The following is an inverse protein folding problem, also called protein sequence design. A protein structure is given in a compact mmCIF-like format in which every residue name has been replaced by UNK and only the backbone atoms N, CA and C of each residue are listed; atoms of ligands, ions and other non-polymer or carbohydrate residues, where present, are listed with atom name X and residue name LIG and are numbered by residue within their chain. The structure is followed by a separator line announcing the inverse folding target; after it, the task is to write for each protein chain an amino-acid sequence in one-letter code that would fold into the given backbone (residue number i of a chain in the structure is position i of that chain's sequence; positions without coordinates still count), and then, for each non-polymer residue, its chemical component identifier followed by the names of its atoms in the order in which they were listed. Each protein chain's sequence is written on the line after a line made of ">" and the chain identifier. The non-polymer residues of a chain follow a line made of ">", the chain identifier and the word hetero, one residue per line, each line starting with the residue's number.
data_IF_216731337162
#
_entry.id   IF_216731337162
#
_cell.length_a   1.000
_cell.length_b   1.000
_cell.length_c   1.000
_cell.angle_alpha   90.00
_cell.angle_beta   90.00
_cell.angle_gamma   90.00
#
_symmetry.space_group_name_H-M   'P 1'
#
loop_
_entity.id
_entity.type
_entity.pdbx_description
1 polymer ?
#
# COMPACT_ATOMS: atom_id res chain seq x y z
N UNK A 1 -1.48 -50.40 8.02
CA UNK A 1 -2.61 -50.62 9.35
C UNK A 1 -3.31 -49.41 9.37
N UNK A 2 -2.64 -47.93 9.67
CA UNK A 2 -3.77 -47.15 9.68
C UNK A 2 -4.59 -46.58 9.03
N UNK A 3 -4.97 -46.63 7.62
CA UNK A 3 -5.24 -46.60 6.85
C UNK A 3 -6.65 -47.30 7.06
N UNK A 4 -6.78 -48.44 7.51
CA UNK A 4 -7.89 -49.65 7.31
C UNK A 4 -8.69 -49.12 8.72
N UNK A 5 -7.37 -48.71 9.81
CA UNK A 5 -8.41 -48.21 11.10
C UNK A 5 -8.92 -46.98 11.02
N UNK A 6 -8.80 -45.90 9.79
CA UNK A 6 -9.47 -44.76 9.52
C UNK A 6 -10.69 -44.79 8.96
N UNK A 7 -10.50 -46.09 7.97
CA UNK A 7 -11.79 -46.19 7.65
C UNK A 7 -12.88 -46.88 8.10
N UNK A 8 -12.14 -47.91 9.09
CA UNK A 8 -13.47 -48.84 10.36
C UNK A 8 -13.48 -47.49 11.42
N UNK A 9 -13.10 -46.60 11.74
CA UNK A 9 -13.56 -45.56 12.46
C UNK A 9 -14.40 -44.22 11.77
N UNK A 10 -14.04 -43.73 10.10
CA UNK A 10 -15.14 -43.32 9.70
C UNK A 10 -16.77 -44.15 9.19
N UNK A 11 -16.29 -45.52 9.52
CA UNK A 11 -17.45 -45.94 9.40
C UNK A 11 -18.49 -46.32 10.33
N UNK A 12 -18.05 -46.48 11.71
CA UNK A 12 -18.78 -46.59 13.15
C UNK A 12 -19.57 -44.91 13.41
N UNK A 13 -18.34 -43.56 12.77
CA UNK A 13 -18.89 -42.07 12.94
C UNK A 13 -20.30 -42.11 12.24
N UNK A 14 -19.81 -42.52 10.76
CA UNK A 14 -21.25 -42.59 10.10
C UNK A 14 -22.78 -43.28 10.58
N UNK A 15 -22.55 -44.58 10.70
CA UNK A 15 -23.50 -45.55 11.40
C UNK A 15 -24.01 -44.47 12.75
N UNK A 16 -23.49 -43.94 13.67
CA UNK A 16 -23.46 -43.39 14.91
C UNK A 16 -24.64 -41.72 14.46
N UNK A 17 -23.91 -41.35 13.71
CA UNK A 17 -24.54 -39.47 13.64
C UNK A 17 -25.52 -40.08 12.54
N UNK A 18 -25.41 -40.52 10.90
CA UNK A 18 -26.40 -40.59 10.00
C UNK A 18 -27.90 -41.09 10.41
N UNK A 19 -27.88 -42.04 11.74
CA UNK A 19 -29.34 -42.24 11.79
C UNK A 19 -29.71 -41.33 12.83
N UNK A 20 -28.94 -40.16 13.50
CA UNK A 20 -29.51 -38.91 14.62
C UNK A 20 -29.87 -37.84 13.99
N UNK A 21 -29.16 -37.42 12.48
CA UNK A 21 -29.17 -35.89 12.05
C UNK A 21 -29.29 -36.47 10.53
N UNK A 22 -30.75 -36.06 9.69
CA UNK A 22 -30.77 -36.24 8.57
C UNK A 22 -30.04 -35.17 7.47
N UNK A 23 -30.33 -34.12 8.05
CA UNK A 23 -29.39 -32.53 8.04
C UNK A 23 -27.81 -32.93 7.68
N UNK A 24 -27.28 -34.00 8.40
CA UNK A 24 -25.93 -34.20 8.77
C UNK A 24 -25.47 -35.04 7.59
N UNK A 25 -26.08 -35.27 6.70
CA UNK A 25 -25.72 -36.40 5.23
C UNK A 25 -24.96 -35.50 4.25
N UNK A 26 -24.61 -34.44 4.14
CA UNK A 26 -24.00 -33.74 3.48
C UNK A 26 -22.75 -33.71 3.86
N UNK A 27 -22.26 -33.61 5.59
CA UNK A 27 -21.14 -33.31 5.91
C UNK A 27 -20.40 -35.00 6.02
N UNK A 28 -21.28 -35.76 6.65
CA UNK A 28 -20.72 -37.26 6.92
C UNK A 28 -19.67 -37.64 5.10
N UNK A 29 -20.48 -37.19 3.98
CA UNK A 29 -19.73 -37.26 2.45
C UNK A 29 -18.44 -37.27 3.11
N UNK A 30 -18.65 -35.65 3.31
CA UNK A 30 -16.83 -34.87 3.49
C UNK A 30 -16.31 -35.61 4.78
N UNK A 31 -16.58 -35.93 5.66
CA UNK A 31 -15.52 -36.78 6.51
C UNK A 31 -15.21 -38.32 6.39
N UNK A 32 -15.88 -38.83 5.38
CA UNK A 32 -15.49 -39.99 4.63
C UNK A 32 -15.14 -39.53 3.51
N UNK A 33 -14.48 -38.35 2.99
CA UNK A 33 -13.57 -38.16 1.67
C UNK A 33 -12.07 -37.62 2.84
N UNK A 34 -12.20 -36.90 3.91
CA UNK A 34 -11.22 -36.67 4.61
C UNK A 34 -10.90 -38.13 5.35
N UNK A 35 -10.86 -38.70 5.60
CA UNK A 35 -11.21 -39.90 6.02
C UNK A 35 -10.19 -41.02 5.11
N UNK A 36 -10.64 -40.88 4.06
CA UNK A 36 -9.87 -41.68 2.56
C UNK A 36 -8.23 -41.47 2.30
N UNK A 37 -8.81 -39.29 2.32
CA UNK A 37 -7.72 -38.48 2.21
C UNK A 37 -6.31 -38.95 2.74
N UNK A 38 -6.99 -38.81 3.95
CA UNK A 38 -5.89 -39.59 5.25
C UNK A 38 -5.11 -41.11 4.73
N UNK A 39 -5.67 -41.86 3.99
CA UNK A 39 -5.00 -43.14 3.70
C UNK A 39 -4.31 -42.73 2.49
N UNK A 40 -4.26 -41.61 1.88
CA UNK A 40 -3.56 -41.55 0.36
C UNK A 40 -1.91 -41.13 1.00
N UNK A 41 -1.49 -40.82 2.07
CA UNK A 41 -0.36 -40.61 2.85
C UNK A 41 0.31 -42.38 2.17
N UNK A 42 -0.01 -43.15 2.53
CA UNK A 42 0.33 -44.37 2.11
C UNK A 42 0.90 -45.14 0.47
N UNK A 43 0.60 -44.18 -0.53
CA UNK A 43 0.39 -44.14 -1.77
C UNK A 43 1.92 -42.83 -2.32
N UNK A 44 2.24 -41.62 -1.16
CA UNK A 44 3.43 -40.84 -1.63
C UNK A 44 2.02 -39.62 -1.82
N UNK A 45 1.18 -39.59 -2.19
CA UNK A 45 0.33 -38.68 -2.22
C UNK A 45 -0.32 -37.26 -1.41
N UNK A 46 0.49 -37.71 -0.21
CA UNK A 46 0.05 -36.42 1.01
C UNK A 46 -0.79 -35.44 0.48
N UNK A 47 0.49 -34.55 -0.15
CA UNK A 47 -0.12 -33.19 -0.06
C UNK A 47 -0.73 -33.04 -1.44
N UNK A 48 -1.40 -33.90 -2.47
CA UNK A 48 -2.62 -33.76 -3.01
C UNK A 48 -3.80 -34.14 -1.50
N UNK A 49 -3.56 -34.91 -0.92
CA UNK A 49 -4.65 -34.87 0.29
C UNK A 49 -5.12 -34.22 1.56
N UNK A 50 -3.99 -33.39 1.91
CA UNK A 50 -4.08 -31.78 2.08
C UNK A 50 -4.80 -30.78 1.21
N UNK A 51 -3.91 -30.74 0.12
CA UNK A 51 -5.07 -29.59 -0.37
C UNK A 51 -6.64 -30.12 -1.05
N UNK A 52 -6.73 -31.50 -1.25
CA UNK A 52 -7.82 -32.24 -1.61
C UNK A 52 -9.11 -31.99 0.11
N UNK A 53 -8.71 -31.91 1.22
CA UNK A 53 -8.92 -32.04 2.41
C UNK A 53 -9.77 -30.71 2.26
N UNK A 54 -8.25 -29.44 2.39
CA UNK A 54 -8.84 -27.70 2.34
C UNK A 54 -9.82 -27.50 0.98
N UNK A 55 -9.81 -27.87 0.09
CA UNK A 55 -10.86 -27.59 -0.66
C UNK A 55 -12.19 -27.88 -0.42
N UNK A 56 -12.43 -29.66 -0.02
CA UNK A 56 -13.37 -30.13 0.45
C UNK A 56 -14.03 -29.10 1.45
N UNK A 57 -13.29 -28.64 2.37
CA UNK A 57 -13.67 -28.26 3.90
C UNK A 57 -14.37 -26.49 3.07
N UNK A 58 -13.80 -25.83 2.27
CA UNK A 58 -14.08 -24.36 1.47
C UNK A 58 -15.42 -24.88 1.09
N UNK A 59 -15.57 -25.77 0.07
CA UNK A 59 -16.35 -26.38 -0.45
C UNK A 59 -17.86 -26.56 0.15
N UNK A 60 -17.56 -27.13 1.12
CA UNK A 60 -18.72 -27.38 2.17
C UNK A 60 -18.90 -25.76 2.94
N UNK A 61 -18.45 -25.02 3.49
CA UNK A 61 -18.64 -24.03 3.98
C UNK A 61 -19.45 -23.29 3.12
N UNK A 62 -19.09 -22.83 1.80
CA UNK A 62 -20.15 -22.18 0.81
C UNK A 62 -21.09 -22.81 0.55
N UNK A 63 -21.62 -24.04 0.09
CA UNK A 63 -22.48 -24.72 0.24
C UNK A 63 -23.62 -24.40 1.35
N UNK A 64 -23.01 -24.79 2.60
CA UNK A 64 -23.63 -24.08 3.79
C UNK A 64 -24.36 -23.02 3.44
N UNK A 65 -23.29 -21.66 3.76
CA UNK A 65 -23.14 -20.06 3.37
C UNK A 65 -24.58 -19.35 2.40
N UNK A 66 -24.50 -20.12 1.49
CA UNK A 66 -25.78 -20.32 0.35
C UNK A 66 -26.86 -20.75 0.84
N UNK A 67 -26.86 -21.69 1.95
CA UNK A 67 -28.15 -22.54 1.97
C UNK A 67 -28.90 -21.32 3.29
N UNK A 68 -27.58 -20.49 4.32
CA UNK A 68 -28.24 -19.82 5.50
C UNK A 68 -28.96 -18.61 5.01
N UNK A 69 -28.51 -18.20 3.59
CA UNK A 69 -29.21 -17.13 3.25
C UNK A 69 -31.45 -17.64 3.05
N UNK A 70 -31.14 -18.17 2.70
CA UNK A 70 -32.96 -18.98 3.09
C UNK A 70 -33.59 -19.06 4.12
N UNK A 71 -32.86 -19.94 4.84
CA UNK A 71 -33.78 -19.92 6.26
C UNK A 71 -32.86 -19.20 7.11
N UNK A 72 -33.45 -18.61 7.70
CA UNK A 72 -32.48 -17.15 8.83
C UNK A 72 -33.10 -17.52 10.05
N UNK A 73 -33.66 -18.79 10.73
CA UNK A 73 -34.59 -19.20 11.89
C UNK A 73 -34.16 -20.47 12.50
N UNK A 74 -33.38 -21.31 12.04
CA UNK A 74 -33.01 -22.15 12.76
C UNK A 74 -31.70 -22.67 13.18
N UNK A 75 -31.34 -22.51 14.13
CA UNK A 75 -30.34 -23.33 15.27
C UNK A 75 -29.15 -24.46 15.00
N UNK A 76 -27.70 -24.07 15.52
CA UNK A 76 -26.91 -25.24 15.40
C UNK A 76 -25.34 -24.44 14.57
N UNK A 77 -24.66 -24.24 15.64
CA UNK A 77 -23.07 -23.56 15.45
C UNK A 77 -22.08 -24.94 15.41
N UNK A 78 -22.77 -26.37 15.79
CA UNK A 78 -21.32 -27.01 16.01
C UNK A 78 -20.96 -27.82 14.34
N UNK A 79 -21.54 -28.15 13.11
CA UNK A 79 -21.12 -29.01 11.99
C UNK A 79 -19.61 -28.17 11.76
N UNK A 80 -19.13 -26.76 11.92
CA UNK A 80 -17.93 -25.79 11.32
C UNK A 80 -16.91 -26.62 12.13
N UNK A 81 -17.02 -26.80 13.34
CA UNK A 81 -15.92 -27.39 14.14
C UNK A 81 -15.47 -28.84 13.74
N UNK A 82 -16.21 -29.22 13.73
CA UNK A 82 -15.75 -31.20 13.32
C UNK A 82 -15.01 -30.87 12.12
N UNK A 83 -15.32 -30.50 10.70
CA UNK A 83 -14.70 -30.51 9.50
C UNK A 83 -13.16 -29.72 9.66
N UNK A 84 -13.08 -28.61 10.29
CA UNK A 84 -11.84 -28.09 10.86
C UNK A 84 -10.75 -29.06 11.63
N UNK A 85 -11.46 -29.56 12.07
CA UNK A 85 -10.51 -30.68 13.47
C UNK A 85 -10.20 -31.57 12.12
N UNK A 86 -11.07 -31.81 11.51
CA UNK A 86 -10.31 -32.91 10.67
C UNK A 86 -9.59 -32.58 9.35
N UNK A 87 -9.00 -31.30 8.99
CA UNK A 87 -8.29 -31.02 8.00
C UNK A 87 -7.21 -30.42 8.83
N UNK A 88 -7.32 -30.17 10.23
CA UNK A 88 -6.32 -29.47 11.18
C UNK A 88 -5.38 -30.85 11.66
N UNK A 89 -5.89 -32.12 11.76
CA UNK A 89 -5.23 -32.99 11.92
C UNK A 89 -4.23 -33.49 10.58
N UNK A 90 -4.96 -33.36 9.32
CA UNK A 90 -3.93 -33.69 8.18
C UNK A 90 -2.97 -32.65 8.01
N UNK A 91 -3.38 -31.16 8.04
CA UNK A 91 -2.22 -30.35 8.01
C UNK A 91 -1.18 -30.90 9.16
N UNK A 92 -1.37 -31.36 10.77
CA UNK A 92 -0.18 -31.17 11.63
C UNK A 92 0.33 -33.00 11.35
N UNK A 93 -0.16 -33.95 10.68
CA UNK A 93 0.61 -35.19 10.22
C UNK A 93 1.43 -34.35 9.05
N UNK A 94 1.08 -33.64 7.98
CA UNK A 94 1.72 -32.97 6.88
C UNK A 94 2.89 -32.34 7.62
N UNK A 95 2.83 -31.73 8.53
CA UNK A 95 4.09 -31.20 8.86
C UNK A 95 4.91 -32.12 9.81
N UNK A 96 4.45 -33.44 10.27
CA UNK A 96 5.27 -34.39 10.94
C UNK A 96 6.08 -35.36 9.79
N UNK A 97 5.36 -35.22 8.65
CA UNK A 97 5.74 -36.30 7.54
C UNK A 97 7.18 -35.46 6.69
N UNK A 98 6.58 -34.30 6.76
CA UNK A 98 7.13 -33.50 5.34
C UNK A 98 8.46 -32.88 6.56
N UNK A 99 9.76 -32.91 5.70
CA UNK A 99 11.24 -32.21 6.11
C UNK A 99 10.63 -30.86 6.02
N UNK A 100 11.52 -30.10 6.91
CA UNK A 100 11.03 -28.61 7.11
C UNK A 100 11.42 -27.40 5.87
N UNK A 101 12.92 -28.46 5.01
CA UNK A 101 12.71 -27.48 3.42
C UNK A 101 11.27 -27.40 3.02
N UNK A 102 10.59 -28.80 2.91
CA UNK A 102 9.22 -28.99 2.01
C UNK A 102 8.25 -28.26 2.89
N UNK A 103 8.13 -27.88 3.25
CA UNK A 103 7.21 -26.90 4.56
C UNK A 103 6.62 -25.86 3.90
N UNK A 104 7.43 -25.25 3.16
CA UNK A 104 6.62 -23.82 2.10
C UNK A 104 6.06 -24.45 1.07
N UNK A 105 5.55 -25.76 0.88
CA UNK A 105 4.29 -26.40 0.18
C UNK A 105 3.01 -26.79 0.55
N UNK A 106 3.31 -26.23 2.46
CA UNK A 106 1.94 -26.60 2.92
C UNK A 106 1.70 -24.88 3.09
N UNK A 107 2.21 -24.07 2.55
CA UNK A 107 2.12 -22.74 2.94
C UNK A 107 0.23 -22.19 2.46
N UNK A 108 0.02 -22.66 0.80
CA UNK A 108 -1.24 -22.19 0.70
C UNK A 108 -2.48 -22.97 1.31
N UNK A 109 -2.12 -24.15 1.38
CA UNK A 109 -2.97 -24.89 2.73
C UNK A 109 -3.66 -24.18 3.78
N UNK A 110 -2.58 -23.47 4.50
CA UNK A 110 -2.42 -23.05 6.22
C UNK A 110 -3.63 -21.86 5.59
N UNK A 111 -2.81 -20.87 4.61
CA UNK A 111 -3.30 -19.75 3.87
C UNK A 111 -4.55 -19.76 3.97
N UNK A 112 -5.35 -20.65 2.62
CA UNK A 112 -6.23 -20.85 2.85
C UNK A 112 -7.74 -21.31 3.47
N UNK A 113 -7.14 -22.55 4.63
CA UNK A 113 -7.70 -22.51 5.91
C UNK A 113 -7.78 -21.67 6.69
N UNK A 114 -6.96 -20.66 6.79
CA UNK A 114 -6.70 -19.45 7.78
C UNK A 114 -7.87 -18.30 6.86
N UNK A 115 -7.87 -18.07 6.01
CA UNK A 115 -8.78 -17.07 5.67
C UNK A 115 -10.46 -17.50 5.32
N UNK A 116 -10.76 -18.76 5.57
CA UNK A 116 -11.67 -19.27 5.53
C UNK A 116 -12.53 -19.21 6.91
N UNK A 117 -11.87 -19.77 7.75
CA UNK A 117 -12.20 -19.06 9.20
C UNK A 117 -12.35 -17.46 9.47
N UNK A 118 -11.24 -16.30 9.17
CA UNK A 118 -11.66 -15.53 8.95
C UNK A 118 -12.78 -15.02 8.34
N UNK A 119 -12.92 -15.50 7.07
CA UNK A 119 -14.34 -15.01 6.56
C UNK A 119 -15.47 -15.57 6.97
N UNK A 120 -15.73 -17.25 7.56
CA UNK A 120 -16.70 -17.41 8.47
C UNK A 120 -17.37 -16.46 9.65
N UNK A 121 -16.01 -16.16 10.25
CA UNK A 121 -16.13 -15.13 11.69
C UNK A 121 -17.04 -14.42 11.39
N UNK A 122 -16.06 -13.34 10.09
CA UNK A 122 -16.65 -12.18 9.47
C UNK A 122 -18.28 -12.19 9.54
N UNK A 123 -18.63 -12.92 8.67
CA UNK A 123 -20.01 -13.24 8.49
C UNK A 123 -21.09 -13.52 9.48
N UNK A 124 -19.99 -14.00 10.38
CA UNK A 124 -20.97 -14.34 11.29
C UNK A 124 -21.35 -12.74 13.19
N UNK A 125 -20.99 -11.74 12.50
CA UNK A 125 -20.97 -10.58 13.27
C UNK A 125 -21.89 -9.85 12.39
N UNK A 126 -23.20 -9.45 13.41
CA UNK A 126 -24.10 -8.32 13.13
C UNK A 126 -23.50 -7.00 13.09
N UNK A 127 -24.07 -6.89 11.88
CA UNK A 127 -23.46 -5.27 11.68
C UNK A 127 -23.55 -3.49 12.58
N UNK A 128 -23.99 -4.09 13.56
CA UNK A 128 -23.82 -3.12 14.52
C UNK A 128 -23.81 -3.01 16.27
N UNK A 129 -22.47 -3.76 16.14
CA UNK A 129 -22.00 -3.74 17.38
C UNK A 129 -20.88 -3.24 17.34
N UNK A 130 -20.75 -2.04 18.45
CA UNK A 130 -20.28 -0.80 18.62
C UNK A 130 -18.53 -1.23 19.00
N UNK A 131 -18.57 -2.35 20.10
CA UNK A 131 -17.66 -3.21 20.48
C UNK A 131 -17.55 -4.50 19.83
N UNK A 132 -15.92 -3.92 19.59
CA UNK A 132 -15.41 -5.90 19.09
C UNK A 132 -15.14 -6.60 20.20
N UNK A 133 -15.81 -7.27 20.47
CA UNK A 133 -15.97 -8.80 21.15
C UNK A 133 -15.19 -9.47 20.34
N UNK A 134 -15.05 -9.25 19.08
CA UNK A 134 -14.39 -10.37 18.34
C UNK A 134 -12.80 -10.20 18.64
N UNK A 135 -12.15 -9.20 19.10
CA UNK A 135 -10.81 -9.30 19.59
C UNK A 135 -10.14 -10.75 20.77
N UNK A 136 -11.61 -11.39 21.14
CA UNK A 136 -11.36 -12.52 21.63
C UNK A 136 -12.21 -13.55 21.12
N UNK A 137 -12.31 -13.55 19.81
CA UNK A 137 -12.71 -14.88 19.30
C UNK A 137 -11.65 -15.89 18.62
N UNK A 138 -11.60 -16.54 19.39
CA UNK A 138 -10.60 -18.08 19.24
C UNK A 138 -10.56 -18.22 17.65
N UNK A 139 -11.39 -17.93 17.18
CA UNK A 139 -11.30 -18.66 15.27
C UNK A 139 -10.91 -17.35 14.51
N UNK A 140 -11.33 -16.14 15.15
CA UNK A 140 -10.81 -15.40 14.11
C UNK A 140 -9.14 -14.67 14.61
N UNK A 141 -8.82 -15.22 15.49
CA UNK A 141 -7.38 -15.14 15.81
C UNK A 141 -6.63 -16.55 14.84
N UNK A 142 -7.27 -17.67 15.53
CA UNK A 142 -6.56 -18.65 15.08
C UNK A 142 -6.43 -18.83 13.66
N UNK A 143 -7.80 -18.16 12.54
CA UNK A 143 -7.69 -17.36 11.37
C UNK A 143 -6.45 -16.63 10.82
N UNK A 144 -6.26 -15.74 11.98
CA UNK A 144 -5.19 -14.67 11.36
C UNK A 144 -3.86 -15.46 11.82
N UNK A 145 -3.94 -16.27 12.70
CA UNK A 145 -2.83 -16.82 12.67
C UNK A 145 -1.91 -17.88 11.78
N UNK A 146 -3.01 -18.58 11.53
CA UNK A 146 -2.55 -19.45 10.30
C UNK A 146 -2.58 -18.87 9.13
N UNK A 147 -3.23 -17.71 8.41
CA UNK A 147 -3.07 -16.63 7.63
C UNK A 147 -1.36 -15.76 7.59
N UNK A 148 -1.27 -15.59 8.35
CA UNK A 148 0.22 -14.94 8.91
C UNK A 148 1.32 -16.34 8.97
N UNK A 149 1.26 -17.49 9.68
CA UNK A 149 1.95 -18.62 9.73
C UNK A 149 2.63 -18.70 7.75
N UNK A 150 1.06 -19.23 7.13
CA UNK A 150 1.21 -19.36 5.52
C UNK A 150 2.15 -18.49 5.27
N UNK A 151 1.88 -17.41 5.02
CA UNK A 151 2.67 -16.42 4.38
C UNK A 151 4.29 -16.54 4.83
N UNK A 152 4.77 -16.38 6.29
CA UNK A 152 5.59 -16.86 6.32
C UNK A 152 6.53 -17.97 6.06
N UNK A 153 5.37 -19.39 5.58
CA UNK A 153 5.88 -20.22 5.34
C UNK A 153 6.51 -20.22 3.57
N UNK A 154 5.63 -19.09 3.31
CA UNK A 154 5.57 -19.10 1.88
C UNK A 154 6.49 -18.01 0.82
N UNK A 155 6.65 -17.13 1.76
CA UNK A 155 7.43 -15.58 1.62
C UNK A 155 8.84 -16.14 0.85
N UNK A 156 9.55 -16.75 1.09
CA UNK A 156 11.03 -17.37 0.36
C UNK A 156 10.61 -18.31 -0.55
N UNK A 157 10.03 -19.29 0.11
CA UNK A 157 10.36 -20.33 -1.02
C UNK A 157 9.54 -20.06 -2.48
N UNK A 158 8.56 -19.74 -2.14
CA UNK A 158 7.07 -20.08 -3.10
C UNK A 158 6.73 -18.52 -3.07
N UNK A 159 6.88 -17.55 -3.87
CA UNK A 159 6.57 -16.20 -4.00
C UNK A 159 5.20 -16.25 -3.91
N UNK A 160 4.26 -17.03 -5.33
CA UNK A 160 3.43 -17.16 -5.54
C UNK A 160 2.27 -17.60 -4.55
N UNK A 161 2.67 -18.67 -3.70
CA UNK A 161 1.73 -18.85 -3.03
C UNK A 161 1.39 -17.87 -2.05
N UNK A 162 2.88 -17.02 -1.21
CA UNK A 162 2.71 -15.65 -0.45
C UNK A 162 1.81 -14.56 -1.44
N UNK A 163 1.87 -14.19 -2.45
CA UNK A 163 0.80 -13.58 -3.67
C UNK A 163 -0.79 -14.06 -3.32
N UNK A 164 -0.81 -15.44 -3.53
CA UNK A 164 -2.22 -15.25 -2.83
C UNK A 164 -3.01 -15.62 -1.85
N UNK A 165 -1.67 -15.71 -0.60
CA UNK A 165 -2.35 -15.10 0.40
C UNK A 165 -2.67 -14.43 0.97
N UNK A 166 -1.15 -13.26 0.39
CA UNK A 166 -1.75 -11.96 0.75
C UNK A 166 -3.02 -11.17 0.10
N UNK A 167 -3.04 -12.09 -1.74
CA UNK A 167 -4.44 -11.42 -2.20
C UNK A 167 -6.03 -11.76 -1.24
N UNK A 168 -6.35 -13.19 -0.69
CA UNK A 168 -7.19 -13.24 0.29
C UNK A 168 -7.17 -12.25 1.57
N UNK A 169 -6.09 -12.33 1.80
CA UNK A 169 -6.27 -10.72 3.12
C UNK A 169 -6.70 -9.24 2.77
N UNK A 170 -6.14 -9.20 1.62
CA UNK A 170 -6.73 -7.75 1.24
C UNK A 170 -7.92 -8.12 0.47
N UNK A 171 -8.52 -9.36 -0.14
CA UNK A 171 -10.22 -9.69 -0.10
C UNK A 171 -10.84 -9.35 1.16
N UNK A 172 -10.53 -9.81 1.96
CA UNK A 172 -11.23 -10.29 3.19
C UNK A 172 -11.31 -8.15 4.14
N UNK A 173 -10.71 -7.75 3.91
CA UNK A 173 -9.92 -6.31 4.80
C UNK A 173 -10.56 -5.61 3.77
N UNK A 174 -10.66 -5.22 2.28
CA UNK A 174 -11.23 -4.67 1.37
C UNK A 174 -12.50 -4.45 1.79
N UNK A 175 -13.14 -6.04 1.66
CA UNK A 175 -14.83 -6.17 2.02
C UNK A 175 -15.17 -5.41 3.08
N UNK A 176 -14.63 -5.57 4.27
CA UNK A 176 -14.68 -4.84 5.49
C UNK A 176 -14.58 -3.21 5.57
N UNK A 177 -13.31 -3.01 4.91
CA UNK A 177 -13.52 -1.50 4.64
C UNK A 177 -14.37 -1.17 4.09
N UNK A 178 -14.92 -1.29 2.59
CA UNK A 178 -15.86 -0.84 1.89
C UNK A 178 -17.05 -0.51 3.07
N UNK A 179 -17.74 -1.74 3.82
CA UNK A 179 -18.46 -1.58 4.59
C UNK A 179 -18.50 -0.48 5.85
N UNK A 180 -17.19 -0.50 6.62
CA UNK A 180 -17.10 0.28 7.95
C UNK A 180 -16.78 1.14 7.77
N UNK A 181 -15.34 1.53 6.12
CA UNK A 181 -14.53 2.67 6.38
C UNK A 181 -13.41 2.75 7.34
N UNK A 182 -13.20 1.86 8.19
CA UNK A 182 -12.46 1.77 9.38
C UNK A 182 -11.00 1.91 8.96
N UNK A 183 -10.14 2.98 10.01
CA UNK A 183 -8.81 3.14 9.52
C UNK A 183 -7.56 2.53 9.65
N UNK A 184 -8.00 1.20 10.52
CA UNK A 184 -6.93 0.09 10.92
C UNK A 184 -7.09 -0.51 9.68
N UNK A 185 -8.47 -1.10 8.99
CA UNK A 185 -8.27 -1.86 7.83
C UNK A 185 -7.68 -0.95 6.72
N UNK A 186 -7.57 0.13 6.32
CA UNK A 186 -7.39 1.29 5.36
C UNK A 186 -5.86 0.28 5.46
N UNK A 187 -4.93 0.56 6.87
CA UNK A 187 -3.59 0.72 6.75
C UNK A 187 -3.21 -0.94 6.36
N UNK A 188 -3.95 -1.80 7.10
CA UNK A 188 -3.92 -3.19 6.97
C UNK A 188 -4.03 -3.30 5.11
N UNK A 189 -4.59 -2.35 4.61
CA UNK A 189 -4.74 -2.69 2.94
C UNK A 189 -3.80 -1.99 2.48
N UNK A 190 -3.31 -1.06 2.86
CA UNK A 190 -2.26 -0.15 2.37
C UNK A 190 -0.61 -1.22 2.72
N UNK A 191 -0.40 -1.99 3.46
CA UNK A 191 0.54 -2.69 4.20
C UNK A 191 0.63 -3.98 2.92
N UNK A 192 -0.41 -4.43 3.24
CA UNK A 192 -0.67 -5.87 2.52
C UNK A 192 -0.20 -5.12 0.55
N UNK A 193 -0.72 -4.44 0.20
CA UNK A 193 -0.92 -3.90 -0.69
C UNK A 193 0.87 -3.53 -1.22
N UNK A 194 1.27 -2.88 -0.83
CA UNK A 194 2.75 -2.84 -0.58
C UNK A 194 3.77 -4.20 -0.95
N UNK A 195 3.46 -4.83 0.44
CA UNK A 195 4.01 -6.15 0.17
C UNK A 195 3.54 -7.00 -0.78
N UNK A 196 2.70 -6.98 -1.41
CA UNK A 196 2.20 -7.89 -2.77
C UNK A 196 2.77 -6.87 -3.90
N UNK A 197 3.10 -5.99 -3.72
CA UNK A 197 4.02 -5.31 -4.69
C UNK A 197 5.04 -6.39 -5.03
N UNK A 198 5.78 -6.25 -3.56
CA UNK A 198 7.29 -6.55 -3.91
C UNK A 198 7.10 -8.18 -4.19
N UNK A 199 5.88 -9.05 -3.78
CA UNK A 199 6.10 -10.13 -4.07
C UNK A 199 5.59 -10.68 -5.69
N UNK A 200 5.20 -9.58 -6.35
CA UNK A 200 4.78 -9.56 -7.69
C UNK A 200 6.00 -9.43 -8.75
N UNK A 201 7.05 -7.80 -7.92
CA UNK A 201 8.42 -7.88 -8.86
C UNK A 201 8.95 -8.65 -8.49
N UNK A 202 8.95 -9.96 -7.58
CA UNK A 202 9.83 -11.38 -7.64
C UNK A 202 9.52 -12.43 -8.22
N UNK A 203 7.56 -12.39 -8.46
CA UNK A 203 7.60 -13.62 -9.68
C UNK A 203 7.54 -12.79 -10.79
N UNK A 204 8.37 -11.82 -11.14
CA UNK A 204 8.37 -11.18 -12.91
C UNK A 204 9.78 -12.09 -13.83
N UNK A 205 9.42 -12.58 -14.64
CA UNK A 205 10.68 -13.25 -15.12
C UNK A 205 11.73 -12.33 -15.24
N UNK A 206 13.28 -12.44 -15.17
CA UNK A 206 14.43 -12.17 -15.44
C UNK A 206 14.21 -11.04 -16.51
N UNK A 207 13.96 -11.65 -17.77
CA UNK A 207 13.71 -10.64 -18.83
C UNK A 207 12.87 -9.51 -18.77
N UNK A 208 11.44 -9.47 -18.25
CA UNK A 208 11.07 -8.34 -18.07
C UNK A 208 11.49 -7.58 -17.05
N UNK A 209 12.19 -8.15 -16.12
CA UNK A 209 12.74 -6.83 -14.89
C UNK A 209 13.61 -5.96 -15.64
N UNK A 210 14.48 -6.93 -16.74
CA UNK A 210 15.83 -6.23 -17.19
C UNK A 210 15.07 -5.34 -18.19
N UNK A 211 13.80 -5.63 -19.20
CA UNK A 211 13.17 -4.83 -19.80
C UNK A 211 12.93 -3.47 -19.06
N UNK A 212 12.40 -3.30 -18.00
CA UNK A 212 11.77 -2.60 -17.17
C UNK A 212 12.85 -1.59 -16.59
N UNK A 213 14.33 -2.24 -16.41
CA UNK A 213 15.30 -1.26 -15.73
C UNK A 213 16.20 -0.98 -16.63
N UNK A 214 16.28 -1.55 -17.58
CA UNK A 214 17.50 -0.96 -18.65
C UNK A 214 17.18 0.54 -19.16
N UNK A 215 15.71 1.15 -18.96
CA UNK A 215 15.88 2.29 -19.64
C UNK A 215 15.96 3.18 -18.46
N UNK A 216 15.60 2.97 -17.42
CA UNK A 216 15.62 3.79 -15.96
C UNK A 216 17.21 3.71 -15.67
N UNK A 217 17.83 2.80 -15.94
CA UNK A 217 19.50 2.30 -15.29
C UNK A 217 20.32 3.18 -16.41
N UNK A 218 19.75 2.81 -17.86
CA UNK A 218 20.86 4.19 -18.58
C UNK A 218 20.76 5.52 -18.72
N UNK A 219 19.34 6.18 -18.02
CA UNK A 219 19.00 6.98 -18.19
C UNK A 219 19.80 7.85 -16.72
N UNK A 220 19.37 7.45 -15.41
CA UNK A 220 20.21 7.63 -14.18
C UNK A 220 21.49 7.39 -14.02
N UNK A 221 22.11 6.60 -14.81
CA UNK A 221 23.61 5.90 -14.71
C UNK A 221 23.44 5.31 -13.25
N UNK A 222 22.48 4.97 -12.51
CA UNK A 222 22.21 3.75 -11.42
C UNK A 222 23.24 2.39 -11.52
N UNK A 223 23.75 1.96 -12.22
CA UNK A 223 24.72 0.48 -12.34
C UNK A 223 24.85 0.48 -10.97
N UNK A 224 25.86 1.50 -10.97
CA UNK A 224 26.25 0.75 -8.73
C UNK A 224 25.26 1.21 -7.75
N UNK A 225 24.15 1.57 -8.15
CA UNK A 225 23.10 1.54 -6.98
C UNK A 225 21.79 1.33 -7.25
N UNK A 226 21.77 -0.15 -6.94
CA UNK A 226 20.20 -0.83 -7.71
C UNK A 226 19.45 -0.45 -6.54
N UNK A 227 19.40 -0.15 -4.72
CA UNK A 227 18.45 0.11 -4.72
C UNK A 227 17.97 1.61 -4.28
N UNK A 228 18.54 2.43 -5.51
CA UNK A 228 18.25 3.84 -5.85
C UNK A 228 16.87 3.50 -6.57
N UNK A 229 16.72 2.49 -7.81
CA UNK A 229 15.62 2.45 -8.57
C UNK A 229 14.52 2.19 -7.81
N UNK A 230 14.29 1.82 -6.07
CA UNK A 230 13.25 1.46 -5.72
C UNK A 230 12.38 2.64 -5.51
N UNK A 231 13.12 4.07 -5.34
CA UNK A 231 13.01 5.08 -5.50
C UNK A 231 11.57 5.70 -6.40
N UNK A 232 11.66 5.32 -7.33
CA UNK A 232 10.74 5.41 -9.02
C UNK A 232 10.11 4.14 -8.62
N UNK A 233 10.22 2.99 -8.61
CA UNK A 233 9.50 1.53 -8.82
C UNK A 233 8.31 1.31 -7.94
N UNK A 234 8.87 2.14 -6.58
CA UNK A 234 7.47 2.76 -5.89
C UNK A 234 6.66 3.57 -6.07
N UNK A 235 7.20 4.69 -6.63
CA UNK A 235 6.28 5.74 -7.00
C UNK A 235 4.92 5.31 -7.21
N UNK A 236 4.50 4.50 -8.31
CA UNK A 236 3.23 4.47 -8.48
C UNK A 236 2.37 4.08 -7.27
N UNK A 237 2.64 3.64 -5.84
CA UNK A 237 2.05 3.06 -4.96
C UNK A 237 1.69 4.44 -4.20
N UNK A 238 2.57 5.20 -4.35
CA UNK A 238 2.10 6.96 -3.91
C UNK A 238 1.06 7.67 -4.26
N UNK A 239 1.24 7.35 -6.08
CA UNK A 239 -0.05 8.23 -6.68
C UNK A 239 -1.62 7.02 -6.29
N UNK A 240 -1.02 5.86 -6.10
CA UNK A 240 -2.56 5.10 -5.56
C UNK A 240 -3.29 5.37 -4.29
N UNK A 241 -2.13 5.39 -3.55
CA UNK A 241 -2.75 6.22 -1.78
C UNK A 241 -3.06 7.86 -1.98
N UNK A 242 -2.51 8.31 -2.48
CA UNK A 242 -3.09 9.57 -3.32
C UNK A 242 -4.19 9.80 -4.33
N UNK A 243 -4.53 8.69 -4.83
CA UNK A 243 -5.64 8.54 -5.69
C UNK A 243 -7.09 8.25 -4.67
N UNK A 244 -6.40 7.10 -3.66
CA UNK A 244 -7.40 6.75 -2.48
C UNK A 244 -7.84 7.88 -1.78
N UNK A 245 -7.24 8.79 -1.02
CA UNK A 245 -7.17 9.88 -0.42
C UNK A 245 -8.30 10.86 -1.50
N UNK A 246 -8.01 11.27 -2.44
CA UNK A 246 -8.78 12.02 -3.33
C UNK A 246 -10.14 11.23 -3.36
N UNK A 247 -10.21 9.96 -3.40
CA UNK A 247 -11.52 9.26 -3.60
C UNK A 247 -12.72 9.16 -2.49
N UNK A 248 -11.80 9.06 -1.18
CA UNK A 248 -11.96 9.68 0.48
C UNK A 248 -12.66 10.72 0.79
N UNK A 249 -12.24 12.04 0.11
CA UNK A 249 -12.36 12.96 0.08
C UNK A 249 -13.77 13.22 -0.30
N UNK A 250 -13.74 12.93 -1.69
CA UNK A 250 -15.13 12.86 -2.85
C UNK A 250 -16.75 12.18 -1.62
N UNK A 251 -16.21 11.28 -0.79
CA UNK A 251 -16.73 10.80 -0.10
C UNK A 251 -17.10 11.02 1.22
N UNK A 252 -16.27 12.36 1.56
CA UNK A 252 -16.66 13.19 2.69
C UNK A 252 -16.13 12.37 4.15
N UNK A 253 -15.28 11.06 3.87
CA UNK A 253 -14.71 10.73 4.71
C UNK A 253 -13.02 11.83 4.89
N UNK A 254 -13.44 12.26 6.09
CA UNK A 254 -12.31 12.98 6.56
C UNK A 254 -10.95 12.98 6.91
N UNK A 255 -11.23 11.83 7.92
CA UNK A 255 -10.39 11.09 8.95
C UNK A 255 -9.20 9.84 8.28
N UNK A 256 -9.92 9.37 6.97
CA UNK A 256 -9.67 8.69 6.09
C UNK A 256 -8.14 9.47 5.00
N UNK A 257 -8.77 10.44 4.59
CA UNK A 257 -7.91 11.92 3.59
C UNK A 257 -6.86 12.02 4.56
N UNK A 258 -7.02 12.30 5.63
CA UNK A 258 -5.93 12.60 6.41
C UNK A 258 -4.30 11.53 6.90
N UNK A 259 -5.62 10.08 7.01
CA UNK A 259 -4.68 8.76 7.52
C UNK A 259 -4.24 8.66 6.05
N UNK A 260 -4.48 8.81 5.06
CA UNK A 260 -4.33 8.47 3.45
C UNK A 260 -3.21 9.41 3.00
N UNK A 261 -3.00 10.95 3.49
CA UNK A 261 -2.51 11.96 2.88
C UNK A 261 -1.21 11.62 3.29
N UNK A 262 -0.81 11.37 5.08
CA UNK A 262 -0.10 11.01 6.01
C UNK A 262 0.38 9.77 5.82
N UNK A 263 0.45 8.47 5.16
CA UNK A 263 1.01 7.19 4.41
C UNK A 263 1.46 7.47 3.09
N UNK A 264 0.67 8.48 2.20
CA UNK A 264 1.50 8.96 0.87
C UNK A 264 2.61 9.46 0.77
N UNK A 265 2.20 10.58 2.02
CA UNK A 265 4.01 11.39 2.29
C UNK A 265 5.22 10.65 3.21
N UNK A 266 4.22 9.60 3.67
CA UNK A 266 5.80 9.10 4.81
C UNK A 266 6.25 8.19 3.58
N UNK A 267 5.79 7.66 2.77
CA UNK A 267 5.99 6.72 1.94
C UNK A 267 6.95 7.52 0.44
N UNK A 268 5.95 8.56 0.32
CA UNK A 268 7.13 9.34 -1.15
C UNK A 268 8.39 10.18 0.10
N UNK A 269 8.42 10.60 1.07
CA UNK A 269 9.08 11.02 2.10
C UNK A 269 10.73 9.76 2.10
N UNK A 270 10.62 8.44 2.16
CA UNK A 270 10.81 7.56 2.20
C UNK A 270 11.68 7.16 1.09
N UNK A 271 11.00 6.94 -0.40
CA UNK A 271 11.28 6.82 -1.28
C UNK A 271 12.43 7.88 -1.92
N UNK A 272 12.30 9.32 -1.44
CA UNK A 272 13.09 10.52 -2.11
C UNK A 272 14.22 10.08 -1.12
N UNK A 273 14.51 9.63 0.06
CA UNK A 273 15.76 9.78 0.68
C UNK A 273 16.30 8.54 0.17
N UNK A 274 15.79 7.84 -0.59
CA UNK A 274 16.35 6.33 -1.37
C UNK A 274 17.13 6.91 -2.11
N UNK A 275 16.28 8.07 -3.46
CA UNK A 275 17.14 9.03 -4.29
C UNK A 275 17.52 9.74 -3.87
N UNK A 276 18.05 10.11 -2.87
CA UNK A 276 18.99 10.98 -2.85
C UNK A 276 20.67 10.75 -3.15
N UNK A 277 20.83 9.03 -3.41
CA UNK A 277 22.00 8.54 -3.94
C UNK A 277 22.31 8.50 -5.04
N UNK A 278 21.01 8.82 -6.03
CA UNK A 278 21.45 9.00 -7.54
C UNK A 278 20.64 10.41 -7.92
N UNK A 279 21.60 11.29 -8.40
CA UNK A 279 21.12 12.52 -8.97
C UNK A 279 20.40 12.43 -10.03
N UNK A 280 20.34 11.51 -10.93
CA UNK A 280 19.30 11.14 -12.05
C UNK A 280 17.52 11.11 -11.39
N UNK A 281 18.18 10.19 -10.35
CA UNK A 281 16.66 9.39 -9.62
C UNK A 281 15.87 10.30 -8.94
N UNK A 282 16.85 11.32 -8.29
CA UNK A 282 16.49 12.30 -7.35
C UNK A 282 15.32 13.14 -7.75
N UNK A 283 15.67 13.28 -9.27
CA UNK A 283 15.25 14.48 -10.47
C UNK A 283 13.68 13.79 -10.71
N UNK A 284 13.83 12.98 -11.09
CA UNK A 284 12.54 12.03 -11.79
C UNK A 284 11.86 12.43 -10.52
N UNK A 285 12.08 11.29 -9.24
CA UNK A 285 11.02 11.05 -8.25
C UNK A 285 10.85 12.50 -8.36
N UNK A 286 11.50 14.18 -7.86
CA UNK A 286 11.03 14.92 -7.96
C UNK A 286 9.76 15.73 -9.06
N UNK A 287 10.40 15.21 -9.91
CA UNK A 287 9.04 16.00 -11.03
C UNK A 287 7.70 14.90 -10.91
N UNK A 288 8.16 13.59 -10.47
CA UNK A 288 6.73 12.73 -10.36
C UNK A 288 6.11 13.43 -9.09
N UNK A 289 6.91 13.63 -7.79
CA UNK A 289 6.34 14.21 -6.68
C UNK A 289 5.67 15.33 -7.20
N UNK A 290 5.82 16.34 -7.96
CA UNK A 290 5.75 17.97 -8.47
C UNK A 290 4.15 17.52 -9.23
N UNK A 291 4.20 16.88 -10.32
CA UNK A 291 2.80 16.51 -10.84
C UNK A 291 2.19 15.67 -10.05
N UNK A 292 2.25 14.68 -9.44
CA UNK A 292 1.05 14.17 -8.24
C UNK A 292 0.48 15.46 -7.51
N UNK A 293 1.13 15.78 -6.92
CA UNK A 293 1.18 17.32 -5.65
C UNK A 293 0.31 18.34 -6.38
N UNK A 294 0.44 18.75 -7.62
CA UNK A 294 -0.24 19.71 -8.10
C UNK A 294 -1.56 19.20 -8.70
N UNK A 295 -1.68 18.10 -9.50
CA UNK A 295 -3.46 17.22 -9.70
C UNK A 295 -3.74 17.11 -8.47
N UNK A 296 -3.36 16.54 -7.35
CA UNK A 296 -4.05 16.27 -6.10
C UNK A 296 -4.72 17.74 -5.63
N UNK A 297 -3.96 18.55 -5.52
CA UNK A 297 -3.95 19.98 -4.88
C UNK A 297 -5.25 20.35 -5.97
N UNK A 298 -5.32 20.54 -7.22
CA UNK A 298 -6.07 21.31 -8.39
C UNK A 298 -7.61 20.20 -7.73
N UNK A 299 -7.47 19.28 -7.71
CA UNK A 299 -8.92 18.12 -7.46
C UNK A 299 -9.42 18.59 -6.46
N UNK A 300 -8.37 18.98 -4.81
CA UNK A 300 -8.96 18.71 -3.51
C UNK A 300 -9.47 20.90 -4.16
N UNK A 301 -10.32 21.51 -4.15
CA UNK A 301 -10.23 23.02 -3.94
C UNK A 301 -10.21 23.46 -2.75
N UNK A 302 -10.26 22.74 -1.86
CA UNK A 302 -10.42 23.20 -0.32
C UNK A 302 -9.16 22.97 0.54
N UNK A 303 -7.93 23.47 -0.17
CA UNK A 303 -6.33 23.19 0.86
C UNK A 303 -6.12 24.00 1.32
N UNK A 304 -5.05 23.99 2.91
CA UNK A 304 -4.92 24.87 3.74
C UNK A 304 -3.36 25.78 3.09
N UNK A 305 -3.23 26.73 3.03
CA UNK A 305 -2.29 27.78 2.57
C UNK A 305 -0.84 26.81 2.29
N UNK A 306 -0.45 26.37 4.01
CA UNK A 306 0.47 25.74 4.14
C UNK A 306 0.55 24.61 3.01
N UNK A 307 -0.58 23.94 2.32
CA UNK A 307 -0.21 22.70 0.98
C UNK A 307 -0.44 23.65 -0.12
N UNK A 308 -0.44 24.52 -0.20
CA UNK A 308 -0.25 25.63 -1.51
C UNK A 308 1.54 26.11 -1.42
N UNK A 309 1.56 26.55 0.07
CA UNK A 309 3.64 26.64 -0.25
C UNK A 309 4.26 25.47 -0.65
N UNK A 310 3.59 24.48 0.16
CA UNK A 310 4.77 23.36 -0.46
C UNK A 310 5.03 22.87 -1.53
N UNK A 311 3.95 22.90 -2.35
CA UNK A 311 3.96 22.43 -4.05
C UNK A 311 4.50 23.74 -4.87
N UNK A 312 4.29 24.89 -4.57
CA UNK A 312 5.47 25.79 -4.91
C UNK A 312 6.78 25.86 -4.71
N UNK A 313 7.26 25.61 -3.61
CA UNK A 313 8.67 24.79 -3.17
C UNK A 313 8.92 23.99 -3.59
N UNK A 314 8.02 22.78 -3.92
CA UNK A 314 8.36 21.78 -4.72
C UNK A 314 8.77 21.87 -5.74
N UNK A 315 7.89 22.97 -7.20
CA UNK A 315 8.20 23.33 -7.84
C UNK A 315 9.37 23.67 -8.17
N UNK A 316 9.50 24.59 -7.26
CA UNK A 316 10.62 25.36 -7.64
C UNK A 316 11.80 24.58 -7.13
N UNK A 317 12.09 23.84 -6.14
CA UNK A 317 13.34 22.86 -5.88
C UNK A 317 13.40 21.56 -6.97
N UNK A 318 12.28 21.00 -7.90
CA UNK A 318 12.35 20.36 -8.72
C UNK A 318 12.99 21.25 -10.08
N UNK A 319 12.50 22.47 -10.37
CA UNK A 319 13.57 23.33 -11.53
C UNK A 319 14.70 23.39 -11.42
N UNK A 320 15.24 23.62 -9.74
CA UNK A 320 16.57 24.03 -9.64
C UNK A 320 17.30 22.40 -9.70
N UNK A 321 16.97 21.66 -8.98
CA UNK A 321 17.30 20.05 -9.18
C UNK A 321 17.88 19.30 -10.68
N UNK A 322 16.52 20.07 -11.28
CA UNK A 322 16.55 19.29 -12.73
C UNK A 322 17.56 19.90 -13.59
N UNK A 323 17.64 21.24 -13.38
CA UNK A 323 18.96 22.64 -13.75
C UNK A 323 20.36 21.90 -13.56
N UNK A 324 20.37 21.58 -12.25
CA UNK A 324 21.77 20.89 -11.92
C UNK A 324 22.40 20.12 -12.31
N UNK A 325 21.47 18.81 -12.44
CA UNK A 325 21.58 17.43 -13.15
C UNK A 325 21.78 17.78 -14.59
N UNK A 326 20.81 18.64 -15.29
CA UNK A 326 21.36 18.61 -16.82
C UNK A 326 22.74 19.20 -16.98
N UNK A 327 22.78 20.47 -16.48
CA UNK A 327 23.94 21.48 -16.97
C UNK A 327 24.93 21.23 -15.42
N UNK A 328 25.49 20.40 -15.20
CA UNK A 328 26.50 19.98 -14.34
C UNK A 328 27.80 21.39 -13.97
N UNK A 329 27.79 22.12 -15.12
CA UNK A 329 29.06 22.50 -15.12
C UNK A 329 28.69 24.08 -14.50
N UNK A 330 27.35 24.34 -14.64
CA UNK A 330 26.89 25.76 -14.18
C UNK A 330 27.84 26.25 -13.47
N UNK A 331 28.05 27.70 -12.73
CA UNK A 331 29.21 28.10 -11.52
C UNK A 331 28.49 28.24 -10.86
N UNK A 332 28.93 28.63 -9.35
CA UNK A 332 27.50 28.39 -8.23
C UNK A 332 26.62 30.10 -8.98
N UNK A 333 27.71 31.13 -8.93
CA UNK A 333 26.82 32.73 -9.22
C UNK A 333 25.81 32.15 -10.38
N UNK A 334 25.66 31.57 -11.05
CA UNK A 334 25.05 31.30 -12.14
C UNK A 334 23.80 30.34 -12.01
N UNK A 335 23.95 29.52 -11.11
CA UNK A 335 22.92 28.19 -10.01
C UNK A 335 21.90 29.51 -9.47
N UNK A 336 22.71 30.35 -8.35
CA UNK A 336 21.89 31.47 -7.44
C UNK A 336 21.22 32.29 -8.58
N UNK A 337 22.02 32.96 -9.27
CA UNK A 337 21.08 33.88 -10.30
C UNK A 337 19.62 32.87 -10.65
N UNK A 338 19.56 31.67 -11.20
CA UNK A 338 18.70 30.66 -12.00
C UNK A 338 17.59 30.47 -10.42
N UNK A 339 18.28 30.01 -9.33
CA UNK A 339 17.35 29.93 -8.53
C UNK A 339 16.56 31.57 -7.95
N UNK A 340 17.06 32.34 -8.04
CA UNK A 340 16.76 33.70 -7.68
C UNK A 340 15.83 33.74 -8.46
N UNK A 341 15.80 33.79 -10.08
CA UNK A 341 14.70 33.99 -11.23
C UNK A 341 13.65 33.51 -11.59
N UNK A 342 13.86 31.96 -10.52
CA UNK A 342 12.51 31.03 -11.09
C UNK A 342 11.68 31.53 -9.19
N UNK A 343 12.38 32.11 -8.38
CA UNK A 343 11.51 32.72 -7.06
C UNK A 343 10.71 33.71 -7.65
N UNK A 344 11.52 34.92 -8.13
CA UNK A 344 10.67 36.06 -9.07
C UNK A 344 9.74 35.54 -9.90
N UNK A 345 9.60 34.43 -11.05
CA UNK A 345 9.07 33.99 -11.90
C UNK A 345 8.13 33.56 -11.13
N UNK A 346 7.80 33.00 -9.95
CA UNK A 346 7.04 32.13 -9.16
C UNK A 346 6.27 32.91 -8.57
N UNK A 347 6.96 34.31 -8.12
CA UNK A 347 6.21 35.32 -7.12
C UNK A 347 5.21 36.07 -8.20
N UNK A 348 5.03 36.63 -9.60
CA UNK A 348 4.73 37.05 -10.24
C UNK A 348 3.82 36.31 -10.84
N UNK A 349 3.67 34.66 -11.08
CA UNK A 349 2.84 34.18 -11.74
C UNK A 349 2.10 33.48 -10.21
N UNK A 350 2.25 33.70 -9.11
CA UNK A 350 1.65 33.88 -8.09
C UNK A 350 0.37 34.77 -7.70
N UNK A 351 0.92 36.00 -8.07
CA UNK A 351 0.09 37.26 -7.51
C UNK A 351 -1.17 37.47 -9.15
N UNK A 352 -0.56 36.87 -10.08
CA UNK A 352 -1.81 37.06 -11.06
C UNK A 352 -3.22 37.19 -11.18
N UNK A 353 -3.98 37.57 -11.68
CA UNK A 353 -5.62 37.44 -12.02
C UNK A 353 -6.42 35.88 -11.87
N UNK A 354 -5.60 35.04 -12.49
CA UNK A 354 -6.42 33.57 -12.81
C UNK A 354 -6.34 32.52 -12.58
N UNK A 355 -5.16 32.47 -11.07
CA UNK A 355 -5.01 31.50 -9.93
C UNK A 355 -5.69 31.28 -8.52
N UNK A 356 -6.44 30.27 -8.94
CA UNK A 356 -6.93 30.02 -7.51
C UNK A 356 -6.59 29.40 -6.24
N UNK A 357 -4.82 29.97 -6.51
CA UNK A 357 -4.05 30.29 -5.15
C UNK A 357 -3.28 31.23 -4.69
N UNK A 358 -4.20 32.23 -5.07
CA UNK A 358 -4.04 33.57 -4.73
C UNK A 358 -4.19 33.96 -3.37
N UNK A 359 -5.18 33.78 -2.35
CA UNK A 359 -5.09 33.59 -0.98
C UNK A 359 -4.08 33.47 -0.11
N UNK A 360 -3.03 32.82 -1.10
CA UNK A 360 -1.69 32.16 -0.57
C UNK A 360 -0.24 32.82 -0.79
N UNK A 361 -0.53 33.33 -1.53
CA UNK A 361 0.42 34.04 -2.50
C UNK A 361 1.26 34.75 -1.90
N UNK A 362 0.74 36.07 -0.98
CA UNK A 362 1.77 36.38 -0.24
C UNK A 362 2.66 36.51 0.83
N UNK A 363 1.96 35.21 1.73
CA UNK A 363 2.84 34.39 2.68
C UNK A 363 4.25 33.67 1.77
N UNK A 364 3.89 33.30 0.77
CA UNK A 364 4.75 32.27 0.13
C UNK A 364 6.22 33.09 -0.93
N UNK A 365 5.40 34.59 -1.54
CA UNK A 365 6.01 35.57 -1.61
C UNK A 365 7.39 35.73 -0.63
N UNK A 366 7.09 36.13 0.74
CA UNK A 366 7.72 36.84 1.66
C UNK A 366 8.81 35.99 1.86
N UNK A 367 8.31 34.05 2.14
CA UNK A 367 8.87 33.26 2.38
C UNK A 367 9.97 33.08 1.36
N UNK A 368 10.30 33.07 0.45
CA UNK A 368 10.83 33.37 -0.93
C UNK A 368 11.88 34.36 -1.03
N UNK A 369 11.42 35.50 -0.67
CA UNK A 369 12.44 36.42 0.06
C UNK A 369 13.26 36.20 1.04
N UNK A 370 12.89 35.61 2.09
CA UNK A 370 13.72 35.16 3.04
C UNK A 370 14.84 34.31 3.10
N UNK A 371 14.05 32.95 1.78
CA UNK A 371 14.98 32.59 1.56
C UNK A 371 16.04 32.89 0.77
N UNK A 372 15.75 33.91 -0.03
CA UNK A 372 16.66 34.77 -1.29
C UNK A 372 17.44 35.77 -0.28
N UNK A 373 16.99 36.40 0.89
CA UNK A 373 18.55 36.61 1.72
C UNK A 373 19.22 35.52 2.20
N UNK A 374 18.72 34.75 2.73
CA UNK A 374 19.62 33.47 3.59
C UNK A 374 20.55 32.95 2.17
N UNK A 375 20.52 32.63 1.23
CA UNK A 375 21.11 32.06 0.32
C UNK A 375 22.30 33.01 -0.59
N UNK A 376 22.02 34.72 -0.33
CA UNK A 376 22.50 35.79 -0.86
C UNK A 376 23.53 36.00 0.60
N UNK A 377 23.41 35.72 2.02
CA UNK A 377 23.90 35.92 3.14
C UNK A 377 25.52 35.16 2.97
N UNK A 378 25.37 33.96 2.29
CA UNK A 378 26.11 32.90 2.18
C UNK A 378 27.09 32.85 1.28
N UNK A 379 26.21 33.56 -0.14
CA UNK A 379 27.60 33.79 -0.97
C UNK A 379 28.19 35.14 -0.39
N UNK A 380 27.75 36.25 0.43
CA UNK A 380 29.19 37.17 0.55
C UNK A 380 29.94 37.03 1.25
N UNK A 381 29.58 35.81 2.40
CA UNK A 381 30.52 35.26 3.30
C UNK A 381 31.48 34.66 2.58
N UNK A 382 31.97 34.27 1.06
CA UNK A 382 32.63 33.10 -0.01
C UNK A 382 33.50 34.77 -0.42
N UNK A 383 34.97 34.50 -0.27
CA UNK A 383 36.07 35.05 -0.28
C UNK A 383 36.27 35.11 -1.92
N UNK A 384 36.29 36.56 -2.38
CA UNK A 384 36.34 36.77 -3.34
C UNK A 384 35.39 37.15 -4.75
N UNK A 385 34.38 37.47 -4.41
CA UNK A 385 32.67 37.79 -4.89
C UNK A 385 33.43 39.06 -5.37
N UNK A 386 32.41 39.18 -6.65
CA UNK A 386 32.98 40.46 -7.60
C UNK A 386 31.65 41.08 -6.97
N UNK A 387 31.23 42.73 -6.89
CA UNK A 387 30.42 43.30 -6.42
C UNK A 387 29.28 43.56 -7.90
N UNK A 388 29.69 43.19 -8.82
CA UNK A 388 28.24 43.04 -10.27
C UNK A 388 27.73 41.96 -9.95
N UNK A 389 28.36 40.81 -9.43
CA UNK A 389 27.07 39.58 -8.95
C UNK A 389 26.47 39.66 -7.91
N UNK A 390 26.97 41.34 -6.83
CA UNK A 390 26.33 41.22 -5.98
C UNK A 390 25.05 41.86 -5.99
N UNK A 391 24.26 42.90 -7.04
CA UNK A 391 23.30 43.04 -7.65
C UNK A 391 22.23 42.59 -7.37
N UNK A 392 21.80 41.20 -7.93
CA UNK A 392 20.63 40.37 -7.76
C UNK A 392 19.59 40.76 -6.52
N UNK A 393 20.78 40.15 -5.86
CA UNK A 393 20.40 39.44 -4.64
C UNK A 393 20.41 40.60 -3.21
N UNK A 394 20.36 42.02 -3.73
CA UNK A 394 19.41 43.01 -3.09
C UNK A 394 18.17 43.18 -4.06
N UNK A 395 18.12 43.26 -5.04
CA UNK A 395 16.69 43.87 -6.20
C UNK A 395 16.07 42.51 -5.83
N UNK A 396 16.24 41.38 -6.23
CA UNK A 396 15.30 40.21 -6.06
C UNK A 396 14.32 40.50 -4.69
N UNK A 397 15.10 40.26 -3.37
CA UNK A 397 14.18 39.94 -2.30
C UNK A 397 13.57 41.41 -2.18
N UNK A 398 13.87 42.73 -2.70
CA UNK A 398 13.14 43.70 -2.51
C UNK A 398 12.07 43.83 -3.82
N UNK A 399 12.02 43.18 -5.01
CA UNK A 399 11.04 42.92 -5.69
C UNK A 399 9.81 41.70 -5.37
N UNK A 400 10.26 40.58 -4.02
CA UNK A 400 9.70 39.85 -3.84
C UNK A 400 9.02 40.27 -2.33
N UNK A 401 9.35 41.25 -1.48
CA UNK A 401 9.03 41.60 -1.10
C UNK A 401 7.97 43.21 -1.14
N UNK A 402 8.18 43.44 -2.22
CA UNK A 402 7.46 44.56 -2.71
C UNK A 402 6.15 43.66 -3.41
N UNK A 403 6.08 42.47 -4.19
CA UNK A 403 5.18 41.70 -4.30
C UNK A 403 4.16 41.23 -3.21
N UNK A 404 4.76 41.23 -2.48
CA UNK A 404 4.24 40.26 -1.01
C UNK A 404 3.21 41.23 -0.80
N UNK A 405 3.92 42.62 -0.60
CA UNK A 405 2.94 43.58 0.47
C UNK A 405 2.15 44.05 0.09
N UNK A 406 1.74 43.78 -1.27
CA UNK A 406 0.45 44.22 -1.97
C UNK A 406 -0.71 43.06 -1.69
N UNK A 407 -1.24 43.96 -0.91
CA UNK A 407 -2.70 43.17 -0.13
C UNK A 407 -3.68 43.58 -1.64
N UNK A 408 -4.46 41.98 -1.35
CA UNK A 408 -5.46 41.24 -2.36
C UNK A 408 -6.41 42.70 -3.14
N UNK A 409 -6.51 43.61 -2.58
CA UNK A 409 -7.16 45.12 -3.07
C UNK A 409 -6.53 45.76 -4.27
N UNK A 410 -5.48 45.69 -4.23
CA UNK A 410 -4.34 46.71 -5.58
C UNK A 410 -4.39 45.62 -6.63
N UNK A 411 -4.06 44.80 -6.58
CA UNK A 411 -4.06 43.90 -8.21
C UNK A 411 -5.12 44.25 -8.90
N UNK A 412 -6.22 44.30 -8.72
CA UNK A 412 -7.30 44.55 -9.37
C UNK A 412 -7.57 45.73 -10.38
N UNK A 413 -6.80 46.59 -9.73
CA UNK A 413 -6.82 48.03 -10.73
C UNK A 413 -6.23 48.11 -11.91
N UNK A 414 -4.93 47.28 -12.38
CA UNK A 414 -3.86 46.91 -13.13
C UNK A 414 -4.59 46.58 -14.29
N UNK A 415 -5.28 45.34 -14.47
CA UNK A 415 -5.94 44.75 -15.28
C UNK A 415 -7.10 44.89 -16.37
N UNK A 416 -7.63 46.48 -15.85
CA UNK A 416 -8.98 47.25 -16.22
C UNK A 416 -8.81 48.22 -16.18
N UNK A 417 -7.41 48.72 -16.02
CA UNK A 417 -7.06 49.91 -16.77
C UNK A 417 -6.23 50.44 -18.35
#
# INVERSE_FOLDING_TARGET
>A
MASLAAISLAGMTIQLFGQRWPQARGNLAIFLGLALLQGMWGLGLGLIAVYGGVAGVILAAWRQQRRRDRNLLETGRAPDLLLLYGVGILLLRAMTELVVPSWGQLALAWGLLGGLLVGLAMAAEPPQQAFPLSLISPSLWGGRALMVGGWLLAVMPLSAQALVINGMGLGLRLWRWQSRWQRQDFVAIWLLGLQSLWLAWRLLPIDLRLALLTPLTRWSGAEATPWALLGILGYPYVVLTVAVADWAYRRRHSALVTLADGLAGFLNGGLLLLSLWNGGLLVLHLIATTVTATIASGRRRTGHPSRQYLIHGLILFTLAATVEHTWPGITLGQRLALALGLMVGEGIVSVGPVTPWRRGANYGTLALAGLSYSLWGSLLLQPGTQPLETLPGVVIPMVLTGLASRGPAQSLRLFTG
#
